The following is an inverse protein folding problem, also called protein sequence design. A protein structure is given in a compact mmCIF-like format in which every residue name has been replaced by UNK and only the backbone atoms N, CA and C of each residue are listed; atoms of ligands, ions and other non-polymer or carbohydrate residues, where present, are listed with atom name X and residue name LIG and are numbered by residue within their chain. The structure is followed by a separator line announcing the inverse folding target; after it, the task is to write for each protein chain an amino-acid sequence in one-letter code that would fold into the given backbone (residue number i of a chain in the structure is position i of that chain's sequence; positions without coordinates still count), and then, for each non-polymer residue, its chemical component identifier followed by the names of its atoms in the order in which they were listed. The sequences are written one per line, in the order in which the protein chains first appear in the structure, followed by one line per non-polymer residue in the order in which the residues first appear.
data_IF_073889227363
#
_entry.id   IF_073889227363
#
_cell.length_a   1.000
_cell.length_b   1.000
_cell.length_c   1.000
_cell.angle_alpha   90.00
_cell.angle_beta   90.00
_cell.angle_gamma   90.00
#
_symmetry.space_group_name_H-M   'P 1'
#
loop_
_entity.id
_entity.type
_entity.pdbx_description
1 polymer ?
#
# COMPACT_ATOMS: atom_id res chain seq x y z
N UNK A 1 2.22 2.35 -33.09
CA UNK A 1 1.50 0.90 -32.87
C UNK A 1 0.60 1.66 -31.98
N UNK A 2 -1.00 1.69 -32.11
CA UNK A 2 -2.21 1.86 -31.40
C UNK A 2 -2.53 0.48 -30.53
N UNK A 3 -2.36 -0.17 -29.20
CA UNK A 3 -3.41 -0.32 -28.35
C UNK A 3 -3.32 0.62 -27.11
N UNK A 4 -3.76 0.90 -26.29
CA UNK A 4 -4.79 1.32 -25.29
C UNK A 4 -5.47 2.25 -25.06
N UNK A 5 -6.32 2.57 -26.02
CA UNK A 5 -7.69 2.73 -25.51
C UNK A 5 -8.70 1.89 -25.98
N UNK A 6 -9.16 0.83 -24.92
CA UNK A 6 -9.89 0.29 -24.98
C UNK A 6 -11.32 0.55 -23.88
N UNK A 7 -11.91 0.92 -24.07
CA UNK A 7 -13.69 1.03 -23.23
C UNK A 7 -13.11 1.97 -22.25
N UNK A 8 -13.26 3.15 -22.35
CA UNK A 8 -13.86 4.14 -21.08
C UNK A 8 -15.14 4.44 -21.62
N UNK A 9 -16.03 3.61 -21.21
CA UNK A 9 -17.74 3.27 -20.66
C UNK A 9 -17.87 3.92 -19.19
N UNK A 10 -18.55 5.33 -19.45
CA UNK A 10 -19.33 5.71 -17.78
C UNK A 10 -19.33 5.26 -16.43
N UNK A 11 -17.66 5.39 -15.98
CA UNK A 11 -17.26 4.87 -14.90
C UNK A 11 -17.18 6.16 -13.68
N UNK A 12 -17.71 6.42 -12.65
CA UNK A 12 -16.92 7.46 -11.84
C UNK A 12 -15.77 7.14 -11.44
N UNK A 13 -15.39 8.65 -11.77
CA UNK A 13 -13.71 8.59 -11.46
C UNK A 13 -13.14 9.60 -10.10
N UNK A 14 -13.34 8.66 -8.83
CA UNK A 14 -13.65 9.26 -7.41
C UNK A 14 -11.53 9.78 -7.40
N UNK A 15 -11.01 10.94 -7.12
CA UNK A 15 -9.67 11.50 -6.86
C UNK A 15 -10.27 12.14 -5.38
N UNK A 16 -8.86 11.51 -4.41
CA UNK A 16 -8.66 12.30 -3.58
C UNK A 16 -7.65 12.97 -3.08
N UNK A 17 -7.17 14.11 -2.60
CA UNK A 17 -6.53 15.30 -3.08
C UNK A 17 -5.91 15.11 -2.09
N UNK A 18 -4.22 15.73 -1.96
CA UNK A 18 -2.97 15.45 -1.39
C UNK A 18 -2.90 15.81 0.28
N UNK A 19 -3.00 15.18 0.82
CA UNK A 19 -3.51 15.27 2.53
C UNK A 19 -4.67 15.24 2.68
N UNK A 20 -5.68 14.88 2.29
CA UNK A 20 -7.04 14.67 2.59
C UNK A 20 -7.40 13.03 2.56
N UNK A 21 -8.17 12.38 2.70
CA UNK A 21 -8.60 11.08 3.14
C UNK A 21 -10.05 11.22 2.45
N UNK A 22 -10.80 10.15 2.14
CA UNK A 22 -12.25 10.26 2.34
C UNK A 22 -12.97 9.26 2.14
N UNK A 23 -14.10 9.05 2.64
CA UNK A 23 -14.92 7.80 2.57
C UNK A 23 -15.88 7.94 1.75
N UNK A 24 -16.67 6.91 0.95
CA UNK A 24 -17.66 6.67 -0.03
C UNK A 24 -18.35 5.46 0.81
N UNK A 25 -19.46 5.12 0.07
CA UNK A 25 -20.50 4.22 0.10
C UNK A 25 -20.57 4.07 -1.52
N UNK A 26 -20.51 2.89 -2.03
CA UNK A 26 -20.86 2.19 -3.17
C UNK A 26 -22.30 1.62 -3.33
N UNK A 27 -22.55 1.38 -4.88
CA UNK A 27 -24.33 1.54 -4.73
C UNK A 27 -24.38 0.58 -4.15
N UNK A 28 -23.74 -0.95 -4.54
CA UNK A 28 -24.00 -2.76 -4.09
C UNK A 28 -23.78 -2.13 -1.79
N UNK A 29 -23.30 -0.98 -1.16
CA UNK A 29 -23.50 -0.89 -0.02
C UNK A 29 -22.11 -0.88 0.98
N UNK A 30 -21.05 -1.51 -0.37
CA UNK A 30 -19.71 -1.46 0.25
C UNK A 30 -19.16 0.15 0.78
N UNK A 31 -18.71 -0.07 2.13
CA UNK A 31 -18.05 1.20 2.30
C UNK A 31 -16.63 1.23 2.01
N UNK A 32 -15.76 2.33 1.61
CA UNK A 32 -14.44 2.51 1.03
C UNK A 32 -14.24 3.99 1.73
N UNK A 33 -13.21 3.61 2.23
CA UNK A 33 -11.68 4.94 2.48
C UNK A 33 -11.19 4.88 2.13
N UNK A 34 -10.50 6.02 1.20
CA UNK A 34 -9.62 6.14 0.43
C UNK A 34 -8.86 7.25 1.16
N UNK A 35 -7.00 6.88 1.35
CA UNK A 35 -5.72 7.67 1.42
C UNK A 35 -5.88 8.87 0.54
N UNK A 36 -4.64 9.76 1.11
CA UNK A 36 -4.28 10.85 0.09
C UNK A 36 -3.86 10.75 -0.96
N UNK A 37 -3.90 11.05 -2.01
CA UNK A 37 -3.78 10.92 -3.48
C UNK A 37 -3.96 9.68 -4.08
N UNK A 38 -5.14 9.20 -3.65
CA UNK A 38 -6.16 7.79 -4.10
C UNK A 38 -7.00 8.16 -5.28
N UNK A 39 -6.64 7.40 -6.53
CA UNK A 39 -7.76 7.67 -7.29
C UNK A 39 -8.42 5.81 -7.17
N UNK A 40 -9.64 6.22 -7.06
CA UNK A 40 -10.90 5.14 -7.43
C UNK A 40 -11.80 5.37 -8.75
N UNK A 41 -11.94 4.50 -9.22
CA UNK A 41 -13.01 4.09 -10.55
C UNK A 41 -13.53 3.24 -10.53
N UNK A 42 -15.28 3.08 -10.42
CA UNK A 42 -16.20 2.47 -10.34
C UNK A 42 -16.98 2.76 -11.52
N UNK A 43 -18.47 1.83 -11.55
CA UNK A 43 -19.41 2.25 -12.28
C UNK A 43 -20.60 2.85 -11.33
N UNK A 44 -21.21 3.27 -11.90
CA UNK A 44 -22.77 4.09 -11.07
C UNK A 44 -23.49 2.66 -10.91
N UNK A 45 -23.38 1.60 -11.70
CA UNK A 45 -24.18 0.10 -11.11
C UNK A 45 -23.46 -0.79 -11.06
N UNK A 46 -23.42 -1.36 -10.32
CA UNK A 46 -22.70 -3.05 -10.66
C UNK A 46 -23.83 -3.78 -11.18
N UNK A 47 -22.93 -4.89 -12.11
CA UNK A 47 -24.30 -5.57 -12.72
C UNK A 47 -23.93 -7.14 -12.10
N UNK A 48 -24.78 -7.90 -12.75
CA UNK A 48 -25.09 -9.25 -12.00
C UNK A 48 -24.00 -10.07 -12.10
N UNK A 49 -22.64 -9.83 -12.69
CA UNK A 49 -22.11 -11.00 -12.78
C UNK A 49 -20.55 -10.10 -11.69
N UNK A 50 -20.61 -9.57 -11.55
CA UNK A 50 -19.59 -8.85 -10.38
C UNK A 50 -19.27 -7.74 -10.47
N UNK A 51 -18.55 -7.28 -9.31
CA UNK A 51 -18.15 -5.81 -8.56
C UNK A 51 -17.29 -5.75 -9.00
N UNK A 52 -16.92 -4.81 -9.70
CA UNK A 52 -15.32 -4.27 -10.25
C UNK A 52 -15.24 -2.60 -10.11
N UNK A 53 -13.83 -2.37 -9.34
CA UNK A 53 -13.43 -1.24 -9.14
C UNK A 53 -11.99 -0.92 -9.26
N UNK A 54 -11.26 0.11 -10.08
CA UNK A 54 -9.75 0.23 -10.21
C UNK A 54 -9.15 0.81 -9.13
N UNK A 55 -8.23 0.79 -8.41
CA UNK A 55 -7.27 1.59 -7.49
C UNK A 55 -5.96 1.74 -8.06
N UNK A 56 -5.77 3.28 -7.70
CA UNK A 56 -4.56 3.80 -8.12
C UNK A 56 -4.45 4.45 -6.38
N UNK A 57 -3.50 4.07 -5.83
CA UNK A 57 -3.51 4.70 -4.40
C UNK A 57 -3.51 3.74 -3.50
N UNK A 58 -3.74 4.00 -1.96
CA UNK A 58 -4.09 3.05 -1.03
C UNK A 58 -5.90 3.29 -0.35
N UNK A 59 -6.35 2.41 -0.27
CA UNK A 59 -7.77 2.10 0.00
C UNK A 59 -8.10 0.95 1.34
N UNK A 60 -8.96 1.36 2.17
CA UNK A 60 -9.59 0.28 3.40
C UNK A 60 -10.71 0.27 2.52
N UNK A 61 -11.23 -0.90 2.03
CA UNK A 61 -12.73 -1.76 1.97
C UNK A 61 -13.75 -2.53 3.30
N UNK A 62 -14.32 -2.30 2.90
CA UNK A 62 -15.37 -3.25 3.95
C UNK A 62 -16.23 -3.60 3.08
N UNK A 63 -16.40 -4.41 2.04
CA UNK A 63 -17.21 -5.29 1.16
C UNK A 63 -18.03 -5.92 1.54
N UNK A 64 -19.43 -5.71 1.10
CA UNK A 64 -20.80 -6.22 1.58
C UNK A 64 -20.94 -7.27 1.06
N UNK A 65 -21.21 -8.28 1.86
CA UNK A 65 -21.71 -9.84 1.36
C UNK A 65 -22.61 -9.87 0.54
N UNK A 66 -22.29 -10.08 -0.53
CA UNK A 66 -23.63 -10.59 -1.47
C UNK A 66 -23.70 -12.09 -2.21
N UNK A 67 -24.30 -12.58 -3.19
CA UNK A 67 -24.20 -13.89 -3.30
C UNK A 67 -23.02 -14.57 -4.04
N UNK A 68 -22.45 -16.04 -3.46
CA UNK A 68 -20.83 -16.23 -3.97
C UNK A 68 -20.85 -15.75 -5.36
N UNK A 69 -21.34 -15.97 -5.99
CA UNK A 69 -21.34 -16.10 -7.59
C UNK A 69 -20.99 -14.22 -8.44
N UNK A 70 -21.42 -13.54 -7.49
CA UNK A 70 -21.07 -11.96 -7.79
C UNK A 70 -19.64 -11.59 -6.64
N UNK A 71 -18.47 -11.90 -6.95
CA UNK A 71 -17.22 -11.21 -6.60
C UNK A 71 -17.39 -10.00 -6.45
N UNK A 72 -16.29 -9.29 -5.85
CA UNK A 72 -16.29 -8.14 -5.41
C UNK A 72 -14.69 -8.13 -5.94
N UNK A 73 -14.03 -7.03 -7.19
CA UNK A 73 -12.73 -7.20 -7.57
C UNK A 73 -12.35 -6.16 -7.55
N UNK A 74 -11.11 -5.79 -6.73
CA UNK A 74 -10.00 -4.40 -6.56
C UNK A 74 -9.16 -4.64 -7.94
N UNK A 75 -9.24 -3.99 -8.69
CA UNK A 75 -8.41 -3.85 -9.96
C UNK A 75 -7.07 -2.87 -9.56
N UNK A 76 -5.87 -3.28 -9.67
CA UNK A 76 -4.46 -2.58 -9.51
C UNK A 76 -3.39 -2.58 -10.81
N UNK A 77 -2.57 -1.71 -10.56
CA UNK A 77 -1.28 -2.03 -12.02
C UNK A 77 -1.15 -3.49 -12.44
N UNK A 78 -0.85 -4.10 -11.13
CA UNK A 78 -0.09 -5.65 -11.49
C UNK A 78 -0.91 -6.47 -11.18
N UNK A 79 -1.92 -6.43 -9.80
CA UNK A 79 -2.81 -7.62 -9.55
C UNK A 79 -4.28 -7.13 -9.29
N UNK A 80 -4.96 -8.66 -9.45
CA UNK A 80 -6.68 -8.07 -8.86
C UNK A 80 -6.68 -9.08 -7.85
N UNK A 81 -7.48 -8.26 -6.96
CA UNK A 81 -7.82 -8.90 -5.37
C UNK A 81 -9.47 -9.07 -5.88
N UNK A 82 -9.65 -10.49 -5.38
CA UNK A 82 -11.27 -11.09 -5.66
C UNK A 82 -11.67 -11.02 -4.07
N UNK A 83 -12.64 -11.15 -3.75
CA UNK A 83 -13.33 -11.25 -2.63
C UNK A 83 -15.37 -11.30 -2.58
N UNK A 84 -15.55 -11.81 -1.72
CA UNK A 84 -17.09 -11.86 -1.13
C UNK A 84 -17.46 -10.92 -0.48
N UNK A 85 -17.25 -10.81 1.00
CA UNK A 85 -17.38 -9.81 1.83
C UNK A 85 -16.48 -9.72 2.63
N UNK A 86 -15.63 -9.11 2.52
CA UNK A 86 -14.01 -9.35 3.30
C UNK A 86 -13.82 -7.73 4.06
N UNK A 87 -13.01 -7.60 4.53
CA UNK A 87 -12.65 -6.28 5.44
C UNK A 87 -11.06 -6.22 4.94
N UNK A 88 -10.33 -5.41 4.86
CA UNK A 88 -8.94 -5.35 3.87
C UNK A 88 -8.14 -4.42 3.37
N UNK A 89 -6.96 -3.82 3.29
CA UNK A 89 -6.43 -3.12 2.98
C UNK A 89 -5.77 -3.36 1.97
N UNK A 90 -5.54 -2.18 0.93
CA UNK A 90 -5.15 -2.11 -0.53
C UNK A 90 -3.77 -1.04 -0.69
N UNK A 91 -2.60 -0.92 -0.82
CA UNK A 91 -1.48 0.05 -1.35
C UNK A 91 -1.24 -0.32 -2.46
N UNK A 92 -1.58 0.69 -3.56
CA UNK A 92 -1.00 0.52 -4.92
C UNK A 92 -0.78 1.79 -5.60
N UNK A 93 0.27 2.27 -4.80
CA UNK A 93 -0.01 3.82 -5.63
C UNK A 93 1.20 3.63 -6.69
N UNK A 94 1.22 4.58 -7.50
CA UNK A 94 1.88 4.49 -8.75
C UNK A 94 3.79 4.37 -8.38
N UNK A 95 3.90 5.54 -7.09
CA UNK A 95 5.46 5.80 -7.44
C UNK A 95 6.06 5.25 -6.54
N UNK A 96 5.00 4.19 -5.30
CA UNK A 96 5.70 2.93 -4.48
C UNK A 96 6.16 2.17 -5.32
N UNK A 97 7.45 1.21 -4.73
CA UNK A 97 7.74 0.78 -5.49
C UNK A 97 7.10 -1.06 -5.49
N UNK A 98 6.23 -1.71 -4.09
CA UNK A 98 5.16 -1.75 -4.04
C UNK A 98 3.94 -2.06 -4.09
N UNK A 99 3.07 -3.29 -4.02
CA UNK A 99 1.90 -3.14 -4.21
C UNK A 99 1.48 -4.34 -3.02
N UNK A 100 0.57 -3.99 -2.25
CA UNK A 100 0.41 -4.01 -0.70
C UNK A 100 -0.92 -4.46 -0.60
N UNK A 101 -1.30 -5.48 0.34
CA UNK A 101 -3.00 -5.89 0.74
C UNK A 101 -2.83 -7.25 2.03
N UNK A 102 -3.41 -5.91 2.77
CA UNK A 102 -3.33 -6.54 4.13
C UNK A 102 -5.03 -7.53 4.57
N UNK A 103 -5.21 -8.50 4.88
CA UNK A 103 -7.01 -8.52 4.85
C UNK A 103 -6.71 -8.70 6.78
N UNK A 104 -7.96 -8.22 7.05
CA UNK A 104 -8.41 -7.75 8.38
C UNK A 104 -9.44 -9.09 8.71
N UNK A 105 -10.80 -9.32 7.78
CA UNK A 105 -11.44 -10.32 7.73
C UNK A 105 -12.13 -11.12 6.81
N UNK A 106 -12.49 -12.09 6.37
CA UNK A 106 -12.81 -12.85 5.52
C UNK A 106 -11.63 -13.57 4.77
N UNK A 107 -11.72 -13.41 3.36
CA UNK A 107 -11.02 -13.91 2.48
C UNK A 107 -10.79 -13.40 1.02
N UNK A 108 -9.49 -13.45 0.99
CA UNK A 108 -8.74 -12.65 -0.04
C UNK A 108 -8.28 -13.58 -1.17
N UNK A 109 -8.36 -13.67 -2.26
CA UNK A 109 -7.90 -14.05 -3.85
C UNK A 109 -7.26 -13.37 -4.45
N UNK A 110 -5.77 -13.44 -4.65
CA UNK A 110 -4.95 -12.50 -5.46
C UNK A 110 -4.60 -12.89 -6.82
N UNK A 111 -4.70 -12.24 -7.65
CA UNK A 111 -4.65 -12.92 -9.16
C UNK A 111 -3.64 -11.96 -9.48
N UNK A 112 -2.41 -12.12 -10.38
CA UNK A 112 -1.40 -11.39 -11.05
C UNK A 112 -1.52 -11.68 -12.14
N UNK A 113 -1.14 -10.42 -12.89
CA UNK A 113 -1.74 -9.86 -14.52
C UNK A 113 -0.71 -10.61 -14.60
N UNK A 114 -0.80 -11.13 -16.47
CA UNK A 114 0.69 -10.71 -17.11
C UNK A 114 1.73 -12.38 -16.64
N UNK A 115 1.07 -13.48 -16.33
CA UNK A 115 1.88 -14.48 -16.22
C UNK A 115 1.71 -15.57 -17.28
N UNK A 116 2.68 -15.57 -18.33
CA UNK A 116 2.53 -15.86 -19.41
C UNK A 116 2.24 -17.82 -19.11
N UNK A 117 2.59 -18.14 -18.01
CA UNK A 117 1.49 -19.86 -17.59
C UNK A 117 0.36 -19.70 -17.51
N UNK A 118 -0.05 -21.10 -17.86
CA UNK A 118 -1.47 -21.68 -17.76
C UNK A 118 -1.71 -21.53 -15.97
N UNK A 119 -1.01 -21.74 -15.37
CA UNK A 119 -0.76 -21.36 -14.34
C UNK A 119 -1.27 -19.97 -13.41
N UNK A 120 -2.06 -18.78 -13.65
CA UNK A 120 -2.04 -18.03 -13.00
C UNK A 120 -1.94 -18.10 -11.62
N UNK A 121 -0.84 -18.24 -10.69
CA UNK A 121 -0.77 -18.62 -8.85
C UNK A 121 -1.84 -17.98 -8.22
N UNK A 122 -2.92 -18.17 -8.01
CA UNK A 122 -3.95 -17.50 -6.99
C UNK A 122 -3.46 -17.54 -5.96
N UNK A 123 -3.10 -16.31 -4.93
CA UNK A 123 -2.27 -16.48 -4.05
C UNK A 123 -3.97 -16.23 -2.83
N UNK A 124 -4.03 -17.08 -2.00
CA UNK A 124 -4.97 -17.01 -0.68
C UNK A 124 -4.39 -16.38 0.70
N UNK A 125 -5.09 -15.54 0.74
CA UNK A 125 -4.96 -14.81 2.03
C UNK A 125 -5.89 -15.31 3.44
N UNK A 126 -5.27 -15.66 4.58
CA UNK A 126 -6.35 -15.70 6.02
C UNK A 126 -6.29 -14.37 6.39
N UNK A 127 -6.94 -14.13 8.14
CA UNK A 127 -7.05 -12.90 8.26
C UNK A 127 -5.16 -12.55 9.10
N UNK A 128 -5.32 -12.07 9.24
CA UNK A 128 -4.13 -11.00 9.81
C UNK A 128 -2.73 -11.62 8.63
N UNK A 129 -3.01 -11.73 7.42
CA UNK A 129 -1.94 -12.16 6.30
C UNK A 129 -1.82 -10.66 5.72
N UNK A 130 -0.71 -10.72 5.08
CA UNK A 130 -0.08 -9.25 4.03
C UNK A 130 0.62 -10.19 2.82
N UNK A 131 0.02 -9.75 1.59
CA UNK A 131 0.89 -9.94 0.68
C UNK A 131 1.80 -8.77 0.21
N UNK A 132 2.71 -8.75 -0.24
CA UNK A 132 3.64 -7.39 -0.53
C UNK A 132 4.22 -7.96 -2.26
N UNK A 133 3.73 -7.34 -2.91
CA UNK A 133 4.16 -7.78 -4.44
C UNK A 133 5.35 -6.61 -4.65
N UNK A 134 6.40 -6.95 -5.08
CA UNK A 134 7.52 -5.94 -5.31
C UNK A 134 6.85 -5.60 -7.42
N UNK A 135 6.61 -4.79 -7.34
CA UNK A 135 6.86 -4.22 -9.13
C UNK A 135 7.98 -4.35 -9.94
N UNK A 136 7.65 -4.40 -11.19
CA UNK A 136 8.23 -4.56 -12.31
C UNK A 136 9.14 -3.57 -12.67
N UNK A 137 10.97 -3.66 -12.48
CA UNK A 137 11.93 -2.84 -12.90
C UNK A 137 11.92 -2.14 -11.30
N UNK A 138 11.53 -2.12 -9.81
CA UNK A 138 11.70 -1.98 -8.89
C UNK A 138 13.56 -2.29 -8.69
N UNK A 139 14.07 -1.40 -7.30
CA UNK A 139 15.81 -2.17 -7.04
C UNK A 139 15.66 -2.60 -5.86
N UNK A 140 14.51 -2.68 -5.48
CA UNK A 140 14.51 -3.33 -3.94
C UNK A 140 15.51 -4.20 -3.48
N UNK A 141 16.18 -4.31 -2.24
CA UNK A 141 17.16 -5.03 -2.12
C UNK A 141 16.37 -6.31 -0.37
N UNK A 142 16.20 -7.30 -1.19
CA UNK A 142 15.37 -8.36 -0.12
C UNK A 142 15.27 -8.40 1.27
N UNK A 143 16.59 -7.81 1.61
CA UNK A 143 16.69 -7.53 3.18
C UNK A 143 16.05 -6.41 3.67
N UNK A 144 15.67 -5.72 2.84
CA UNK A 144 14.56 -4.71 3.54
C UNK A 144 13.18 -4.05 3.75
N UNK A 145 12.82 -5.64 3.08
CA UNK A 145 11.02 -6.10 3.01
C UNK A 145 11.48 -6.91 4.88
N UNK A 146 10.98 -6.03 5.84
CA UNK A 146 10.90 -6.85 6.91
C UNK A 146 10.02 -7.80 7.11
N UNK A 147 10.06 -8.92 6.81
CA UNK A 147 9.33 -9.85 7.21
C UNK A 147 10.08 -10.53 8.17
N UNK A 148 9.34 -10.82 9.42
CA UNK A 148 9.41 -11.44 10.40
C UNK A 148 9.61 -13.02 9.96
N UNK A 149 10.38 -13.66 9.39
CA UNK A 149 10.58 -14.84 9.00
C UNK A 149 9.91 -14.99 7.58
N UNK A 150 10.51 -14.68 6.49
CA UNK A 150 9.55 -15.41 5.08
C UNK A 150 9.84 -16.74 5.30
N UNK A 151 8.95 -17.56 5.16
CA UNK A 151 8.05 -19.25 4.68
C UNK A 151 8.70 -19.31 3.26
N UNK A 152 9.75 -18.62 2.55
CA UNK A 152 10.34 -19.24 1.75
C UNK A 152 9.83 -20.79 1.50
N UNK A 153 8.91 -20.76 0.08
CA UNK A 153 8.03 -22.36 -0.01
C UNK A 153 9.66 -22.69 -0.90
N UNK A 154 10.39 -23.38 0.11
CA UNK A 154 11.52 -24.26 -0.25
C UNK A 154 11.18 -25.55 -0.93
N UNK A 155 11.23 -25.26 -2.14
CA UNK A 155 11.54 -26.46 -2.99
C UNK A 155 13.73 -26.39 -3.43
N UNK A 156 14.30 -27.59 -2.59
CA UNK A 156 15.20 -27.88 -2.68
C UNK A 156 16.40 -27.42 -3.36
N UNK A 157 17.68 -27.03 -2.89
CA UNK A 157 19.12 -27.38 -3.22
C UNK A 157 19.83 -26.40 -3.90
N UNK A 158 21.10 -25.89 -2.93
CA UNK A 158 22.37 -25.75 -3.31
C UNK A 158 22.30 -24.23 -3.59
N UNK A 159 23.28 -23.64 -3.16
CA UNK A 159 23.88 -22.14 -3.73
C UNK A 159 24.38 -21.88 -4.44
N UNK A 160 24.62 -20.78 -5.69
CA UNK A 160 25.69 -20.07 -6.47
C UNK A 160 24.89 -18.68 -6.31
N UNK A 161 25.39 -17.49 -6.62
CA UNK A 161 25.35 -16.38 -7.05
C UNK A 161 24.44 -16.15 -8.41
N UNK A 162 23.61 -16.08 -8.07
CA UNK A 162 22.51 -16.17 -9.35
C UNK A 162 22.05 -15.06 -9.61
N UNK A 163 22.02 -14.33 -10.75
CA UNK A 163 21.75 -13.03 -11.45
C UNK A 163 19.96 -13.02 -11.25
N UNK A 164 19.44 -12.17 -11.30
CA UNK A 164 17.88 -11.88 -10.61
C UNK A 164 17.08 -12.32 -11.51
N UNK A 165 16.92 -13.96 -12.27
CA UNK A 165 16.12 -14.40 -12.82
C UNK A 165 14.78 -13.91 -12.59
N UNK A 166 13.62 -13.56 -13.15
CA UNK A 166 12.24 -13.42 -13.40
C UNK A 166 11.09 -14.13 -12.21
N UNK A 167 11.57 -14.44 -11.37
CA UNK A 167 11.15 -15.87 -10.03
C UNK A 167 10.69 -14.40 -8.93
N UNK A 168 9.43 -13.85 -9.42
CA UNK A 168 7.65 -13.90 -8.28
C UNK A 168 8.31 -13.22 -7.26
N UNK A 169 8.70 -12.05 -7.57
CA UNK A 169 8.72 -11.07 -5.75
C UNK A 169 7.71 -10.90 -5.12
N UNK A 170 6.59 -11.70 -4.71
CA UNK A 170 5.54 -11.75 -3.99
C UNK A 170 5.86 -12.46 -2.67
N UNK A 171 5.59 -11.55 -1.40
CA UNK A 171 5.86 -11.90 -0.27
C UNK A 171 4.49 -12.20 0.61
N UNK A 172 4.19 -13.55 1.51
CA UNK A 172 3.82 -13.31 2.27
C UNK A 172 3.77 -13.49 3.88
N UNK A 173 3.41 -12.18 4.51
CA UNK A 173 3.78 -11.99 5.84
C UNK A 173 2.75 -12.98 6.40
N UNK A 174 2.84 -13.68 7.52
CA UNK A 174 2.07 -14.88 7.82
C UNK A 174 0.91 -14.62 8.60
N UNK A 175 1.68 -13.11 9.78
CA UNK A 175 0.80 -12.86 10.97
C UNK A 175 1.67 -11.10 10.93
N UNK A 176 0.74 -10.43 10.67
CA UNK A 176 0.94 -8.65 10.55
C UNK A 176 0.14 -7.91 11.85
N UNK A 177 0.53 -7.18 12.11
CA UNK A 177 -0.54 -6.19 13.22
C UNK A 177 -1.32 -5.16 12.08
N UNK A 178 -2.34 -5.57 11.89
CA UNK A 178 -3.55 -4.67 11.20
C UNK A 178 -3.36 -3.63 11.49
N UNK A 179 -3.07 -3.05 12.68
CA UNK A 179 -3.08 -1.49 13.54
C UNK A 179 -2.36 -0.67 12.24
N UNK A 180 -0.78 -1.43 12.07
CA UNK A 180 0.30 -0.55 11.33
C UNK A 180 -0.03 -0.47 9.87
N UNK A 181 -1.25 -1.17 9.20
CA UNK A 181 -1.84 -1.44 7.88
C UNK A 181 -3.04 -0.30 7.80
N UNK A 182 -3.82 -0.24 8.92
CA UNK A 182 -5.10 0.23 8.75
C UNK A 182 -5.23 1.61 9.48
N UNK A 183 -4.95 1.85 10.39
CA UNK A 183 -5.02 2.99 11.64
C UNK A 183 -4.55 4.10 10.98
N UNK A 184 -4.19 4.56 9.79
CA UNK A 184 -4.78 5.77 8.73
C UNK A 184 -6.15 6.05 8.32
N UNK A 185 -6.67 5.48 8.45
CA UNK A 185 -8.26 5.31 8.46
C UNK A 185 -9.03 5.81 9.52
N UNK A 186 -8.34 5.79 10.44
CA UNK A 186 -9.07 6.65 12.50
C UNK A 186 -8.00 7.72 11.90
N UNK A 187 -6.94 8.35 11.16
CA UNK A 187 -6.31 9.55 11.50
C UNK A 187 -5.11 9.28 12.78
N UNK A 188 -4.42 7.79 12.82
CA UNK A 188 -3.29 7.52 13.95
C UNK A 188 -2.59 7.10 12.30
N UNK A 189 -1.21 7.66 12.36
CA UNK A 189 0.15 7.41 12.00
C UNK A 189 0.94 6.53 13.26
N UNK A 190 1.12 5.58 12.62
CA UNK A 190 2.05 4.72 13.04
C UNK A 190 3.21 4.01 12.37
N UNK A 191 4.52 3.70 12.90
CA UNK A 191 5.81 3.52 12.84
C UNK A 191 6.08 2.19 13.19
N UNK A 192 6.54 1.40 12.52
CA UNK A 192 7.22 0.33 13.68
C UNK A 192 8.44 -0.48 12.31
N UNK A 193 9.79 0.15 13.15
CA UNK A 193 10.61 -0.65 12.29
C UNK A 193 11.07 0.49 11.38
N UNK A 194 10.36 1.22 10.84
CA UNK A 194 10.47 2.19 9.53
C UNK A 194 11.48 2.81 9.49
N UNK A 195 11.75 2.77 8.15
CA UNK A 195 13.09 3.55 7.85
C UNK A 195 12.74 5.30 7.58
N UNK A 196 13.70 5.93 7.94
CA UNK A 196 13.24 7.24 8.05
C UNK A 196 12.85 8.36 6.68
N UNK A 197 13.50 7.14 5.25
CA UNK A 197 13.00 7.74 4.05
C UNK A 197 11.25 7.04 4.04
N UNK A 198 10.91 6.09 4.11
CA UNK A 198 9.67 5.57 3.87
C UNK A 198 8.63 6.58 5.32
N UNK A 199 9.19 6.77 6.05
CA UNK A 199 8.66 8.08 7.41
C UNK A 199 8.05 9.34 6.23
N UNK A 200 8.83 10.00 6.06
CA UNK A 200 9.22 10.91 5.07
C UNK A 200 8.13 10.86 3.93
N UNK A 201 7.60 9.56 3.42
CA UNK A 201 6.84 9.54 2.01
C UNK A 201 5.26 9.29 2.43
N UNK A 202 5.42 8.56 3.84
CA UNK A 202 4.15 8.95 4.42
C UNK A 202 3.61 10.38 4.89
N UNK A 203 4.58 11.56 5.47
CA UNK A 203 4.24 12.46 6.21
C UNK A 203 4.44 13.48 4.71
N UNK A 204 4.96 13.13 3.76
CA UNK A 204 4.35 14.23 2.53
C UNK A 204 2.98 14.02 2.01
N UNK A 205 2.60 12.29 2.12
CA UNK A 205 1.02 12.51 1.96
C UNK A 205 0.35 12.78 2.82
N UNK A 206 0.69 12.55 4.09
CA UNK A 206 -0.22 12.94 5.32
C UNK A 206 -0.57 14.52 5.72
N UNK A 207 0.35 15.51 5.18
CA UNK A 207 0.27 16.87 5.82
C UNK A 207 0.06 17.65 4.11
N UNK A 208 0.49 17.49 3.06
CA UNK A 208 0.34 17.59 2.07
C UNK A 208 1.89 18.37 2.04
N UNK A 209 3.12 17.75 2.62
CA UNK A 209 4.47 18.68 2.29
C UNK A 209 5.20 17.93 1.03
N UNK A 210 6.78 18.78 0.87
CA UNK A 210 7.85 17.84 -0.07
C UNK A 210 8.31 17.52 1.05
N UNK A 211 9.33 16.84 1.06
CA UNK A 211 10.09 16.29 2.17
C UNK A 211 11.35 15.90 1.10
N UNK A 212 12.91 17.48 1.77
CA UNK A 212 13.91 17.30 1.14
C UNK A 212 14.40 16.49 2.39
N UNK A 213 15.39 15.38 1.96
CA UNK A 213 16.56 14.57 3.15
C UNK A 213 17.64 14.92 2.45
N UNK A 214 18.40 15.45 3.23
CA UNK A 214 19.79 16.06 2.35
C UNK A 214 20.91 15.02 3.02
N UNK A 215 20.67 14.26 4.11
CA UNK A 215 21.48 13.34 4.46
C UNK A 215 21.51 11.99 4.17
N UNK A 216 22.00 11.29 3.40
CA UNK A 216 21.46 10.03 2.75
C UNK A 216 21.51 8.92 3.81
N UNK A 217 22.47 9.43 5.06
CA UNK A 217 22.39 8.12 6.58
C UNK A 217 21.53 8.60 6.74
N UNK A 218 20.55 9.47 7.21
CA UNK A 218 19.48 9.47 7.94
C UNK A 218 18.58 8.88 7.51
N UNK A 219 18.23 9.00 6.07
CA UNK A 219 17.29 7.98 5.26
C UNK A 219 17.08 6.84 6.03
N UNK A 220 18.50 5.85 6.40
CA UNK A 220 18.55 4.41 6.92
C UNK A 220 18.16 4.17 8.02
N UNK A 221 17.61 5.38 9.09
CA UNK A 221 17.79 5.40 10.64
C UNK A 221 16.23 4.62 10.51
N UNK A 222 15.58 4.10 11.54
CA UNK A 222 14.68 3.36 11.65
C UNK A 222 14.17 4.33 12.87
N UNK A 223 12.83 4.00 13.00
CA UNK A 223 12.02 4.64 13.56
C UNK A 223 10.57 4.27 14.41
N UNK A 224 9.76 3.71 15.86
CA UNK A 224 8.80 3.41 16.12
C UNK A 224 8.24 4.24 16.79
N UNK A 225 7.32 4.23 16.75
CA UNK A 225 6.13 5.45 17.27
C UNK A 225 4.53 5.23 16.53
N UNK A 226 3.81 5.85 17.78
CA UNK A 226 2.01 6.04 17.39
C UNK A 226 1.81 7.56 17.34
N UNK A 227 1.31 7.88 16.67
CA UNK A 227 0.93 9.58 17.03
C UNK A 227 -0.86 9.52 16.45
N UNK A 228 -1.84 9.42 17.44
CA UNK A 228 -2.89 9.46 17.60
C UNK A 228 -3.78 10.22 17.77
N UNK A 229 -3.13 11.61 18.07
CA UNK A 229 -3.91 12.90 18.63
C UNK A 229 -4.41 14.04 17.34
N UNK A 230 -3.91 13.32 15.99
CA UNK A 230 -3.58 14.49 14.77
C UNK A 230 -2.72 15.64 14.97
N UNK A 231 -2.01 14.83 16.15
CA UNK A 231 -0.37 15.76 15.50
C UNK A 231 -0.15 16.62 14.57
N UNK A 232 0.64 17.79 14.30
CA UNK A 232 0.75 18.35 13.32
C UNK A 232 2.41 17.67 12.77
N UNK A 233 2.59 18.05 11.77
CA UNK A 233 3.64 17.84 11.45
C UNK A 233 5.07 18.01 12.13
N UNK A 234 5.14 19.19 12.99
CA UNK A 234 5.91 19.92 13.75
C UNK A 234 5.93 19.04 15.01
N UNK A 235 5.01 18.47 15.71
CA UNK A 235 4.99 18.14 16.79
C UNK A 235 5.79 16.22 16.57
N UNK A 236 4.94 15.81 14.88
CA UNK A 236 5.75 14.93 14.82
C UNK A 236 7.33 14.95 14.80
N UNK A 237 7.88 15.89 14.09
CA UNK A 237 9.19 16.07 13.51
C UNK A 237 10.16 16.24 14.88
N UNK A 238 9.29 16.88 15.92
CA UNK A 238 10.29 17.27 17.31
C UNK A 238 9.93 16.06 17.75
N UNK A 239 8.75 15.25 18.19
CA UNK A 239 9.31 14.07 18.31
C UNK A 239 10.45 12.97 17.96
N UNK A 240 10.40 12.92 16.35
CA UNK A 240 12.03 12.55 15.59
C UNK A 240 13.19 12.59 16.22
N UNK A 241 13.11 14.18 16.26
CA UNK A 241 14.61 14.96 16.59
C UNK A 241 15.14 14.28 18.07
N UNK A 242 13.89 14.25 19.02
CA UNK A 242 14.37 13.73 20.36
C UNK A 242 14.96 12.55 20.40
N UNK A 243 15.38 12.16 19.35
CA UNK A 243 15.61 10.50 18.87
C UNK A 243 16.98 10.65 18.44
N UNK A 244 16.69 11.04 17.40
CA UNK A 244 18.25 11.49 16.67
C UNK A 244 17.89 13.07 15.95
N UNK A 245 19.31 14.07 16.64
CA UNK A 245 18.93 15.03 16.05
C UNK A 245 19.32 15.47 14.57
N UNK A 246 17.89 16.21 14.44
CA UNK A 246 18.10 16.42 13.24
C UNK A 246 17.54 18.49 13.19
N UNK A 247 17.93 19.19 12.26
CA UNK A 247 17.99 20.34 11.91
C UNK A 247 16.93 19.99 10.25
N UNK A 248 15.39 21.10 10.99
CA UNK A 248 14.82 20.96 9.56
C UNK A 248 14.26 22.75 9.43
N UNK A 249 13.46 23.34 8.37
CA UNK A 249 13.10 24.21 7.69
C UNK A 249 12.28 23.96 6.84
N UNK A 250 10.95 24.54 7.20
CA UNK A 250 10.08 25.26 6.07
C UNK A 250 10.57 26.33 4.94
N UNK A 251 10.34 25.84 3.89
CA UNK A 251 9.98 26.86 2.58
C UNK A 251 8.96 27.02 2.13
N UNK A 252 8.18 27.38 1.87
CA UNK A 252 6.53 27.48 1.27
C UNK A 252 5.98 25.66 1.33
N UNK A 253 6.17 25.16 0.61
CA UNK A 253 5.38 23.80 0.84
C UNK A 253 6.27 22.83 1.25
N UNK A 254 7.69 23.09 0.82
CA UNK A 254 8.47 22.01 1.09
C UNK A 254 9.52 22.20 2.33
N UNK A 255 9.99 21.02 2.88
CA UNK A 255 10.45 20.28 4.34
C UNK A 255 11.86 20.11 4.19
N UNK A 256 12.74 20.97 4.34
CA UNK A 256 14.07 20.40 4.33
C UNK A 256 14.83 19.98 5.19
N UNK A 257 15.33 18.85 5.39
CA UNK A 257 15.76 18.10 6.60
C UNK A 257 17.13 17.68 6.62
N UNK A 258 17.67 18.14 7.51
CA UNK A 258 19.21 17.73 7.59
C UNK A 258 19.87 16.74 9.04
N UNK A 259 20.62 16.00 9.22
CA UNK A 259 20.85 15.31 10.24
C UNK A 259 21.94 16.46 11.18
N UNK A 260 22.10 17.00 11.96
CA UNK A 260 22.39 17.76 13.32
C UNK A 260 24.03 17.38 13.28
N UNK A 261 24.97 17.84 12.29
CA UNK A 261 26.21 17.53 12.67
C UNK A 261 26.95 17.11 14.16
N UNK A 262 27.61 16.28 14.19
CA UNK A 262 28.35 15.53 15.46
C UNK A 262 29.63 16.67 15.53
#
# INVERSE_FOLDING_TARGET
SNDLVVCMGTGIRFPVNKGQKSQIILTDGTKVWLNSETILKYPSEFNDMKREVFLEGEAFFEVQKKDIKIPFIVKTSEIDIKVLGTSFNVMAYSDEETIETTLVEGSVCIIRKNLKSAHAQEIFLKPNQKVTLLKKGSQVILSEIETEKPTLIKSTKTIQPISPTEKEQIFISPKVDIELHTAWKNDRLIFQSETFENICYKLERWYDVKIHVQNEGLKKYRYTGKFIHKETINQVLEILNLTTPINYTFKQNDLYIDKVAE
#
